data_IF_622160769302
#
_entry.id   IF_622160769302
#
_cell.length_a   1.000
_cell.length_b   1.000
_cell.length_c   1.000
_cell.angle_alpha   90.00
_cell.angle_beta   90.00
_cell.angle_gamma   90.00
#
_symmetry.space_group_name_H-M   'P 1'
#
loop_
_entity.id
_entity.type
_entity.pdbx_description
1 polymer ?
#
# COMPACT_ATOMS: atom_id res chain seq x y z
N UNK A 1 15.71 -8.30 12.44
CA UNK A 1 14.71 -8.95 13.05
C UNK A 1 13.76 -8.73 13.48
N UNK A 2 12.71 -8.95 12.80
CA UNK A 2 11.35 -8.43 13.39
C UNK A 2 10.35 -9.22 14.35
N UNK A 3 9.71 -8.19 15.31
CA UNK A 3 8.58 -8.95 16.29
C UNK A 3 7.37 -8.61 15.89
N UNK A 4 6.31 -9.28 15.69
CA UNK A 4 5.36 -8.98 15.48
C UNK A 4 4.24 -9.02 16.93
N UNK A 5 3.85 -8.27 17.74
CA UNK A 5 2.68 -8.56 18.87
C UNK A 5 1.94 -9.33 18.64
N UNK A 6 0.97 -10.21 18.86
CA UNK A 6 -0.16 -11.04 19.01
C UNK A 6 -1.07 -10.62 19.96
N UNK A 7 -2.24 -10.13 20.23
CA UNK A 7 -3.32 -9.60 21.33
C UNK A 7 -4.21 -11.52 21.52
N UNK A 8 -4.13 -11.51 22.39
CA UNK A 8 -4.89 -13.27 23.29
C UNK A 8 -6.16 -12.74 22.74
N UNK A 9 -7.12 -11.59 22.39
CA UNK A 9 -8.45 -11.56 21.65
C UNK A 9 -8.12 -12.06 20.46
N UNK A 10 -7.28 -12.03 19.60
CA UNK A 10 -7.33 -12.33 18.57
C UNK A 10 -7.33 -13.36 17.94
N UNK A 11 -6.82 -14.22 18.90
CA UNK A 11 -6.23 -15.92 18.98
C UNK A 11 -7.67 -16.26 19.04
N UNK A 12 -8.21 -16.08 19.96
CA UNK A 12 -9.19 -17.03 20.47
C UNK A 12 -10.45 -17.10 19.81
N UNK A 13 -10.81 -16.21 19.28
CA UNK A 13 -12.43 -15.51 18.64
C UNK A 13 -12.34 -16.79 16.96
N UNK A 14 -11.07 -16.09 15.92
CA UNK A 14 -11.30 -17.06 15.34
C UNK A 14 -10.69 -18.38 15.53
N UNK A 15 -9.74 -19.42 16.46
CA UNK A 15 -9.49 -20.94 16.45
C UNK A 15 -10.66 -21.55 17.19
N UNK A 16 -11.62 -20.52 17.77
CA UNK A 16 -12.91 -21.47 18.70
C UNK A 16 -12.34 -22.41 20.09
N UNK A 17 -10.75 -21.88 20.20
CA UNK A 17 -10.63 -22.71 21.00
C UNK A 17 -10.05 -21.75 22.41
N UNK A 18 -10.76 -22.10 23.53
CA UNK A 18 -10.61 -20.68 24.47
C UNK A 18 -9.49 -20.69 25.35
N UNK A 19 -8.69 -21.97 24.60
CA UNK A 19 -7.58 -22.43 25.07
C UNK A 19 -6.36 -22.43 24.87
N UNK A 20 -6.77 -21.45 22.94
CA UNK A 20 -5.25 -21.46 22.65
C UNK A 20 -4.78 -19.51 22.47
N UNK A 21 -3.89 -19.93 22.95
CA UNK A 21 -3.08 -18.79 22.59
C UNK A 21 -1.52 -18.53 21.87
N UNK A 22 -0.90 -17.86 21.35
CA UNK A 22 0.40 -17.69 20.62
C UNK A 22 1.28 -16.43 21.00
N UNK A 23 2.50 -16.90 21.09
CA UNK A 23 3.46 -16.29 21.55
C UNK A 23 3.66 -14.81 20.21
N UNK A 24 4.19 -13.30 20.73
CA UNK A 24 4.93 -12.79 19.75
C UNK A 24 5.55 -13.56 18.45
N UNK A 25 5.07 -13.27 17.01
CA UNK A 25 5.72 -13.78 15.82
C UNK A 25 7.53 -13.66 15.39
N UNK A 26 8.40 -13.90 15.64
CA UNK A 26 9.32 -13.54 15.04
C UNK A 26 9.87 -13.90 13.43
N UNK A 27 9.88 -13.03 12.71
CA UNK A 27 10.65 -12.90 11.73
C UNK A 27 12.11 -12.80 11.72
N UNK A 28 12.92 -13.43 11.09
CA UNK A 28 14.03 -13.48 10.75
C UNK A 28 14.20 -13.08 9.17
N UNK A 29 15.32 -12.37 8.67
CA UNK A 29 15.70 -12.17 7.52
C UNK A 29 16.71 -11.35 7.05
N UNK A 30 17.49 -12.05 6.09
CA UNK A 30 18.63 -11.59 5.46
C UNK A 30 18.41 -11.56 3.70
N UNK A 31 19.00 -10.12 3.41
CA UNK A 31 19.31 -10.05 1.95
C UNK A 31 21.05 -10.05 1.53
N UNK A 32 21.44 -10.59 0.88
CA UNK A 32 20.51 -12.01 0.37
C UNK A 32 20.58 -13.15 1.68
N UNK A 33 19.47 -13.73 1.05
CA UNK A 33 18.78 -15.42 1.61
C UNK A 33 20.22 -16.45 1.87
N UNK A 34 20.88 -16.14 3.34
CA UNK A 34 21.83 -17.09 3.23
C UNK A 34 21.70 -18.33 4.62
N UNK A 35 22.10 -19.15 4.27
CA UNK A 35 21.91 -19.86 5.98
C UNK A 35 23.53 -19.72 7.05
N UNK A 36 22.47 -19.92 8.13
CA UNK A 36 23.00 -19.71 9.48
C UNK A 36 24.78 -20.58 9.40
N UNK A 37 26.06 -20.54 9.25
CA UNK A 37 27.23 -21.06 9.60
C UNK A 37 26.88 -22.16 10.74
N UNK A 38 26.65 -21.63 11.56
CA UNK A 38 25.94 -22.38 13.07
C UNK A 38 24.89 -22.33 13.55
N UNK A 39 24.07 -23.32 14.20
CA UNK A 39 22.79 -23.76 14.69
C UNK A 39 22.44 -22.31 15.91
N UNK A 40 21.65 -21.00 15.91
CA UNK A 40 21.64 -20.19 16.18
C UNK A 40 20.65 -20.39 17.47
N UNK A 41 20.86 -20.68 18.60
CA UNK A 41 19.58 -20.49 19.74
C UNK A 41 18.73 -19.13 19.62
N UNK A 42 17.15 -19.54 19.74
CA UNK A 42 16.34 -18.90 19.53
C UNK A 42 15.82 -18.72 20.89
N UNK A 43 15.12 -18.07 21.37
CA UNK A 43 14.43 -17.58 22.60
C UNK A 43 12.87 -16.46 22.33
N UNK A 44 11.60 -17.26 22.76
CA UNK A 44 11.00 -16.64 22.12
C UNK A 44 10.00 -17.10 23.49
N UNK A 45 9.01 -15.86 24.15
CA UNK A 45 8.08 -15.69 24.97
C UNK A 45 7.11 -17.28 24.98
N UNK A 46 6.47 -17.43 26.21
CA UNK A 46 5.56 -18.79 26.57
C UNK A 46 4.01 -17.46 26.44
N UNK A 47 3.37 -18.44 25.42
CA UNK A 47 2.07 -17.85 24.90
C UNK A 47 1.17 -17.29 26.11
N UNK A 48 0.81 -15.96 26.46
CA UNK A 48 -0.15 -15.62 27.95
C UNK A 48 -0.36 -16.46 28.15
N UNK A 49 -0.72 -16.52 29.38
CA UNK A 49 -1.18 -17.39 30.12
C UNK A 49 -0.66 -18.86 30.45
N UNK A 50 0.30 -19.26 29.85
CA UNK A 50 1.26 -20.38 30.13
C UNK A 50 2.60 -19.99 30.47
N UNK A 51 3.04 -21.12 31.53
CA UNK A 51 4.54 -20.87 32.20
C UNK A 51 4.72 -22.33 32.43
N UNK A 52 6.29 -22.40 32.29
CA UNK A 52 6.59 -23.44 31.87
C UNK A 52 6.77 -24.74 33.35
N UNK A 53 5.87 -24.53 34.24
CA UNK A 53 5.62 -25.59 35.15
C UNK A 53 4.31 -25.78 34.53
N UNK A 54 2.80 -25.88 33.78
CA UNK A 54 2.27 -26.24 33.77
C UNK A 54 2.28 -26.16 32.49
N UNK A 55 2.84 -25.79 31.56
CA UNK A 55 3.00 -26.37 29.75
C UNK A 55 2.87 -27.47 29.93
N UNK A 56 2.13 -28.04 28.90
CA UNK A 56 1.29 -29.08 28.52
C UNK A 56 2.49 -29.26 26.97
N UNK A 57 3.28 -29.92 26.90
CA UNK A 57 4.07 -29.87 25.91
C UNK A 57 3.72 -30.59 24.57
N UNK A 58 2.61 -31.47 24.59
CA UNK A 58 1.77 -31.73 23.76
C UNK A 58 0.73 -30.81 23.07
N UNK A 59 0.52 -29.85 23.62
CA UNK A 59 -0.30 -28.51 23.25
C UNK A 59 0.57 -27.57 22.20
N UNK A 60 1.97 -27.68 22.54
CA UNK A 60 2.82 -26.60 22.21
C UNK A 60 3.32 -27.02 21.12
N UNK A 61 2.44 -25.91 20.11
CA UNK A 61 3.57 -26.49 18.54
C UNK A 61 4.20 -24.59 17.88
N UNK A 62 5.63 -25.33 17.77
CA UNK A 62 6.31 -24.71 16.88
C UNK A 62 6.37 -24.13 15.58
N UNK A 63 5.49 -23.27 15.36
CA UNK A 63 5.47 -22.65 13.66
C UNK A 63 6.23 -22.46 12.94
N UNK A 64 7.39 -23.35 11.90
CA UNK A 64 7.60 -22.31 10.98
C UNK A 64 7.17 -21.84 9.34
N UNK A 65 7.09 -20.49 9.10
CA UNK A 65 6.69 -19.89 7.97
C UNK A 65 7.45 -19.46 6.71
N UNK A 66 7.31 -20.00 6.00
CA UNK A 66 7.86 -19.66 4.22
C UNK A 66 7.89 -18.02 3.98
N UNK A 67 8.70 -17.36 4.12
CA UNK A 67 8.15 -15.68 3.67
C UNK A 67 7.63 -15.72 2.39
N UNK A 68 8.08 -16.88 1.19
CA UNK A 68 7.66 -16.96 -0.32
C UNK A 68 6.64 -17.64 -0.52
N UNK A 69 6.32 -18.73 -0.05
CA UNK A 69 5.44 -19.58 0.15
C UNK A 69 4.10 -19.49 0.54
N UNK A 70 4.23 -18.43 2.06
CA UNK A 70 3.07 -18.00 2.73
C UNK A 70 2.51 -19.54 3.34
N UNK A 71 3.47 -20.44 3.93
CA UNK A 71 2.77 -21.85 4.18
C UNK A 71 3.01 -22.02 5.63
N UNK A 72 3.06 -22.65 6.13
CA UNK A 72 3.04 -22.69 7.66
C UNK A 72 3.33 -24.09 7.95
N UNK A 73 3.97 -24.88 8.90
CA UNK A 73 4.82 -25.84 9.24
C UNK A 73 4.76 -25.89 10.67
N UNK A 74 4.46 -27.27 11.18
CA UNK A 74 4.73 -27.93 12.83
C UNK A 74 6.04 -28.13 12.38
N UNK A 75 7.11 -27.70 12.83
CA UNK A 75 8.35 -28.61 13.23
C UNK A 75 8.28 -28.46 14.92
N UNK A 76 7.86 -28.92 15.39
CA UNK A 76 7.78 -29.15 16.61
C UNK A 76 8.32 -30.23 17.31
N UNK A 77 8.49 -31.50 16.28
CA UNK A 77 8.91 -32.57 16.66
C UNK A 77 9.92 -32.92 15.71
N UNK A 78 10.91 -31.75 14.61
CA UNK A 78 12.35 -31.52 14.32
C UNK A 78 13.16 -30.67 14.84
N UNK A 79 12.48 -29.97 16.00
CA UNK A 79 13.78 -28.86 16.72
C UNK A 79 13.26 -29.36 18.34
N UNK A 80 14.45 -29.38 18.94
CA UNK A 80 14.81 -29.81 20.45
C UNK A 80 14.57 -28.69 20.81
N UNK A 81 13.07 -28.47 21.39
CA UNK A 81 12.35 -27.22 22.31
C UNK A 81 12.36 -27.54 23.58
N UNK A 82 12.92 -26.54 24.38
CA UNK A 82 12.68 -26.87 25.82
C UNK A 82 12.97 -25.38 26.48
N UNK A 83 11.50 -25.81 27.75
CA UNK A 83 10.84 -24.54 28.12
C UNK A 83 11.48 -24.13 29.30
N UNK A 84 11.80 -22.63 29.71
CA UNK A 84 11.86 -22.33 31.27
C UNK A 84 10.93 -21.82 31.63
N UNK A 85 10.89 -20.84 32.97
CA UNK A 85 9.86 -20.23 33.53
C UNK A 85 8.88 -19.19 32.63
N UNK A 86 9.72 -19.02 31.88
CA UNK A 86 8.44 -17.70 30.95
C UNK A 86 8.69 -17.80 29.03
N UNK A 87 10.28 -18.65 28.89
CA UNK A 87 10.62 -19.01 27.46
C UNK A 87 10.60 -20.32 27.07
N UNK A 88 10.31 -20.15 26.02
CA UNK A 88 10.68 -21.49 25.35
C UNK A 88 12.08 -21.50 24.27
N UNK A 89 12.55 -22.05 24.01
CA UNK A 89 14.14 -22.09 23.64
C UNK A 89 14.01 -23.30 22.46
N UNK A 90 14.87 -23.03 21.51
CA UNK A 90 15.22 -23.86 20.15
C UNK A 90 16.68 -23.34 19.91
N UNK A 91 16.57 -24.53 18.81
CA UNK A 91 17.89 -24.21 17.68
C UNK A 91 17.33 -24.09 16.33
N UNK A 92 17.64 -23.17 15.31
CA UNK A 92 17.26 -23.29 13.85
C UNK A 92 18.92 -23.08 13.24
N UNK A 93 18.51 -22.89 12.18
CA UNK A 93 20.14 -23.03 11.14
C UNK A 93 19.65 -22.15 9.71
N UNK A 94 18.15 -21.31 10.02
CA UNK A 94 17.57 -21.10 8.97
C UNK A 94 16.99 -19.53 8.92
N UNK A 95 16.80 -18.30 8.37
CA UNK A 95 16.38 -17.40 8.50
C UNK A 95 14.93 -17.82 7.95
N UNK A 96 14.03 -17.04 8.47
CA UNK A 96 12.44 -17.83 8.46
C UNK A 96 11.40 -16.89 9.71
N UNK A 97 10.20 -17.52 9.63
CA UNK A 97 9.47 -16.99 9.98
C UNK A 97 9.40 -17.94 11.67
N UNK A 98 9.28 -17.46 12.72
CA UNK A 98 8.68 -18.39 13.73
C UNK A 98 7.51 -18.02 14.89
N UNK A 99 6.57 -19.27 14.81
CA UNK A 99 5.54 -18.97 16.00
C UNK A 99 5.17 -19.70 16.67
N UNK A 100 5.57 -19.76 18.23
CA UNK A 100 4.89 -20.22 19.36
C UNK A 100 3.72 -20.48 19.74
N UNK A 101 3.04 -21.78 19.59
CA UNK A 101 1.13 -21.78 19.71
C UNK A 101 1.09 -22.54 20.66
N UNK A 102 0.03 -22.30 21.63
CA UNK A 102 -0.50 -23.43 22.95
C UNK A 102 -2.27 -23.73 22.50
N UNK A 103 -2.45 -24.86 22.22
CA UNK A 103 -3.91 -25.15 21.62
C UNK A 103 -4.30 -26.32 22.04
N UNK A 104 -5.80 -26.78 22.26
CA UNK A 104 -5.95 -28.22 21.90
C UNK A 104 -5.95 -28.91 20.92
N UNK A 105 -5.92 -28.05 19.46
CA UNK A 105 -5.79 -28.74 18.23
C UNK A 105 -4.55 -29.37 17.74
N UNK A 106 -5.29 -30.46 16.81
CA UNK A 106 -3.91 -31.22 16.19
C UNK A 106 -3.35 -30.66 15.11
N UNK A 107 -4.21 -30.16 14.57
CA UNK A 107 -3.83 -29.18 13.69
C UNK A 107 -3.87 -27.98 13.19
N UNK A 108 -2.97 -27.33 13.83
CA UNK A 108 -2.73 -25.82 14.04
C UNK A 108 -2.27 -25.12 12.79
N UNK A 109 -1.50 -25.46 11.48
CA UNK A 109 -1.31 -25.01 10.39
C UNK A 109 -2.18 -23.98 9.98
N UNK A 110 -3.53 -24.43 9.16
CA UNK A 110 -4.20 -23.80 9.17
C UNK A 110 -4.83 -22.70 9.30
N UNK A 111 -4.78 -22.41 10.81
CA UNK A 111 -5.74 -21.55 11.71
C UNK A 111 -4.18 -20.73 11.75
N UNK A 112 -3.37 -21.36 12.10
CA UNK A 112 -2.27 -20.30 12.20
C UNK A 112 -1.59 -19.61 10.68
N UNK A 113 -2.17 -20.10 9.83
CA UNK A 113 -2.17 -19.11 8.52
C UNK A 113 -3.45 -18.20 8.37
N UNK A 114 -4.31 -18.83 8.32
CA UNK A 114 -5.64 -17.88 8.83
C UNK A 114 -5.26 -16.18 9.45
N UNK A 115 -4.51 -17.16 10.56
CA UNK A 115 -4.21 -15.34 11.84
C UNK A 115 -3.27 -15.00 11.30
N UNK A 116 -2.43 -15.43 10.25
CA UNK A 116 -1.03 -14.53 9.92
C UNK A 116 -1.49 -13.59 9.12
N UNK A 117 -2.19 -13.99 8.11
CA UNK A 117 -3.66 -13.23 7.37
C UNK A 117 -3.94 -12.11 7.52
N UNK A 118 -4.86 -12.02 8.84
CA UNK A 118 -5.56 -11.47 9.72
C UNK A 118 -4.96 -10.25 10.28
N UNK A 119 -3.46 -10.93 10.70
CA UNK A 119 -2.51 -10.21 11.22
C UNK A 119 -1.73 -8.78 10.41
N UNK A 120 -2.24 -9.65 9.31
CA UNK A 120 -1.15 -8.72 8.34
C UNK A 120 -2.41 -7.69 7.74
N UNK A 121 -4.02 -7.84 8.26
CA UNK A 121 -4.85 -6.57 7.78
C UNK A 121 -4.70 -5.76 7.82
N UNK A 122 -4.64 -4.59 7.32
CA UNK A 122 -5.20 -3.38 8.08
C UNK A 122 -6.06 -2.39 7.38
N UNK A 123 -6.96 -2.45 8.46
CA UNK A 123 -7.88 -1.46 8.31
C UNK A 123 -7.85 -0.07 7.75
N UNK A 124 -8.18 0.20 6.37
CA UNK A 124 -7.74 1.41 5.66
C UNK A 124 -8.99 2.34 4.35
N UNK A 125 -8.51 3.47 4.50
CA UNK A 125 -9.99 4.29 4.00
C UNK A 125 -8.86 4.52 2.74
N UNK A 126 -9.29 4.98 1.42
CA UNK A 126 -8.91 5.41 0.36
C UNK A 126 -9.87 7.16 0.63
N UNK A 127 -9.05 7.96 0.07
CA UNK A 127 -9.46 9.42 -0.18
C UNK A 127 -8.96 9.66 -2.01
N UNK A 128 -9.95 10.64 -2.90
CA UNK A 128 -9.82 10.67 -3.83
C UNK A 128 -10.40 12.40 -3.43
N UNK A 129 -9.14 13.05 -3.87
CA UNK A 129 -9.35 15.15 -3.50
C UNK A 129 -9.25 16.09 -4.95
N UNK A 130 -9.47 16.11 -5.47
CA UNK A 130 -9.18 17.49 -6.07
C UNK A 130 -8.43 18.59 -5.88
N UNK A 131 -7.57 19.27 -6.69
CA UNK A 131 -6.95 20.43 -6.10
C UNK A 131 -7.56 21.68 -6.03
N UNK A 132 -8.39 22.20 -5.32
CA UNK A 132 -8.97 23.44 -5.16
C UNK A 132 -9.17 24.61 -6.46
N UNK A 133 -7.36 24.96 -6.53
CA UNK A 133 -6.93 25.56 -7.51
C UNK A 133 -7.10 25.15 -8.78
N UNK A 134 -6.79 23.51 -9.12
CA UNK A 134 -6.80 22.79 -10.57
C UNK A 134 -7.74 21.46 -10.43
N UNK A 135 -8.91 21.70 -10.50
CA UNK A 135 -9.83 20.39 -10.14
C UNK A 135 -9.37 19.06 -10.97
N UNK A 136 -8.55 19.26 -11.98
CA UNK A 136 -7.87 18.37 -13.00
C UNK A 136 -6.99 17.46 -12.19
N UNK A 137 -6.07 18.22 -11.54
CA UNK A 137 -5.18 17.67 -10.39
C UNK A 137 -5.99 16.93 -9.20
N UNK A 138 -5.64 15.43 -9.36
CA UNK A 138 -6.84 14.64 -8.34
C UNK A 138 -5.60 13.61 -7.73
N UNK A 139 -5.57 13.92 -6.10
CA UNK A 139 -4.88 13.50 -4.95
C UNK A 139 -5.69 11.87 -5.07
N UNK A 140 -5.18 10.84 -5.04
CA UNK A 140 -5.25 9.79 -5.03
C UNK A 140 -4.44 8.70 -3.61
N UNK A 141 -5.08 8.73 -2.47
CA UNK A 141 -4.56 8.13 -1.31
C UNK A 141 -4.65 7.02 -0.48
N UNK A 142 -4.26 6.30 -0.26
CA UNK A 142 -4.68 5.07 0.89
C UNK A 142 -4.06 5.02 1.88
N UNK A 143 -4.62 5.14 3.30
CA UNK A 143 -4.39 5.28 4.51
C UNK A 143 -5.00 4.44 5.74
N UNK A 144 -3.99 4.25 6.33
CA UNK A 144 -4.76 3.32 7.80
C UNK A 144 -5.78 4.41 8.59
N UNK A 145 -6.76 3.26 8.92
CA UNK A 145 -7.87 3.89 9.63
C UNK A 145 -7.48 4.91 10.81
N UNK A 146 -6.33 4.86 11.78
CA UNK A 146 -5.83 5.62 12.97
C UNK A 146 -5.13 7.07 11.98
N UNK A 147 -4.91 7.16 10.71
CA UNK A 147 -4.65 8.41 10.07
C UNK A 147 -5.44 9.18 8.90
N UNK A 148 -6.67 8.18 8.52
CA UNK A 148 -7.25 9.14 7.71
C UNK A 148 -7.98 10.27 7.96
N UNK A 149 -8.15 10.37 8.97
CA UNK A 149 -8.91 12.28 9.59
C UNK A 149 -7.96 13.40 9.71
N UNK A 150 -7.40 12.63 10.43
CA UNK A 150 -5.86 13.75 10.52
C UNK A 150 -5.39 14.37 9.40
N UNK A 151 -5.32 13.11 8.54
CA UNK A 151 -4.87 13.32 7.32
C UNK A 151 -5.76 14.52 6.18
N UNK A 152 -7.50 14.14 6.25
CA UNK A 152 -7.77 14.94 6.06
C UNK A 152 -8.05 16.88 6.22
N UNK A 153 -7.81 16.75 7.69
CA UNK A 153 -7.94 18.07 8.21
C UNK A 153 -6.43 18.86 7.51
N UNK A 154 -5.42 17.75 7.28
CA UNK A 154 -4.23 18.89 6.94
C UNK A 154 -4.43 18.93 5.48
N UNK A 155 -5.19 18.32 4.58
CA UNK A 155 -5.76 18.68 3.56
C UNK A 155 -6.75 19.65 2.81
N UNK A 156 -7.29 19.62 3.80
CA UNK A 156 -8.50 20.54 3.43
C UNK A 156 -8.88 22.33 3.34
N UNK A 157 -7.00 22.94 3.38
CA UNK A 157 -7.16 24.09 2.91
C UNK A 157 -6.83 23.81 1.34
N UNK A 158 -6.27 23.06 0.84
CA UNK A 158 -5.51 23.11 -0.48
C UNK A 158 -6.18 21.84 -1.49
N UNK A 159 -6.83 21.11 -1.23
CA UNK A 159 -7.84 20.55 -2.01
C UNK A 159 -9.10 20.15 -1.12
N UNK A 160 -10.09 19.75 -1.90
CA UNK A 160 -11.83 19.40 -1.78
C UNK A 160 -12.06 18.06 -2.36
N UNK A 161 -12.97 17.47 -2.02
CA UNK A 161 -13.76 16.26 -2.10
C UNK A 161 -14.44 15.56 -1.32
N UNK A 162 -15.06 13.97 -1.89
CA UNK A 162 -16.01 13.60 -1.31
C UNK A 162 -15.37 13.07 0.06
N UNK A 163 -16.33 12.57 0.71
CA UNK A 163 -15.86 12.00 2.07
C UNK A 163 -15.06 10.89 1.87
N UNK A 164 -13.70 10.66 2.73
CA UNK A 164 -13.04 9.17 3.35
C UNK A 164 -13.99 8.01 2.85
N UNK A 165 -13.21 7.00 1.98
CA UNK A 165 -14.07 5.49 1.51
C UNK A 165 -14.71 5.16 2.84
N UNK A 166 -15.79 3.87 2.83
CA UNK A 166 -15.92 3.17 3.97
C UNK A 166 -14.48 2.43 3.83
N UNK A 167 -14.77 1.65 5.19
CA UNK A 167 -13.69 1.01 5.61
C UNK A 167 -13.44 0.03 4.86
N UNK A 168 -12.26 -0.69 3.71
CA UNK A 168 -11.79 -1.53 3.53
C UNK A 168 -10.58 -2.33 3.88
N UNK A 169 -10.16 -3.51 3.62
CA UNK A 169 -8.94 -4.44 4.63
C UNK A 169 -8.41 -4.52 3.37
N UNK A 170 -6.88 -4.11 3.58
CA UNK A 170 -5.69 -4.87 2.73
C UNK A 170 -4.61 -5.34 3.61
N UNK A 171 -4.10 -6.31 3.09
CA UNK A 171 -2.52 -6.73 3.41
C UNK A 171 -1.90 -5.68 2.81
N UNK A 172 -0.94 -5.94 4.09
CA UNK A 172 0.16 -5.07 3.94
C UNK A 172 1.10 -6.37 2.63
N UNK A 173 1.48 -5.71 2.10
CA UNK A 173 2.21 -6.27 0.54
C UNK A 173 1.45 -6.32 -0.93
N UNK A 174 -0.02 -6.24 -0.55
CA UNK A 174 -1.37 -6.26 -1.42
C UNK A 174 -1.13 -5.10 -2.17
N UNK A 175 -0.89 -5.74 -3.27
CA UNK A 175 -1.26 -4.80 -4.71
C UNK A 175 -2.95 -4.70 -5.15
N UNK A 176 -3.08 -2.92 -5.04
CA UNK A 176 -4.47 -2.61 -5.61
C UNK A 176 -4.42 -1.89 -6.44
N UNK A 177 -5.61 -0.86 -7.53
CA UNK A 177 -5.49 -0.48 -8.19
C UNK A 177 -6.70 0.79 -8.33
N UNK A 178 -6.38 2.00 -8.81
CA UNK A 178 -7.24 3.09 -8.93
C UNK A 178 -7.66 3.06 -10.73
N UNK A 179 -9.12 2.87 -11.10
CA UNK A 179 -9.29 3.48 -12.23
C UNK A 179 -10.60 4.41 -12.26
N UNK A 180 -10.15 5.42 -13.53
CA UNK A 180 -11.12 6.32 -13.49
C UNK A 180 -12.47 6.17 -14.38
N UNK A 181 -13.83 5.98 -13.84
CA UNK A 181 -14.57 5.86 -14.90
C UNK A 181 -15.85 7.01 -14.86
N UNK A 182 -16.78 6.49 -15.64
CA UNK A 182 -18.06 7.62 -16.45
C UNK A 182 -17.59 9.23 -16.73
N UNK A 183 -16.68 9.42 -18.01
CA UNK A 183 -16.36 10.17 -18.78
C UNK A 183 -15.31 10.91 -17.95
N UNK A 184 -14.37 10.31 -17.21
CA UNK A 184 -12.80 10.90 -16.72
C UNK A 184 -11.73 9.96 -17.17
N UNK A 185 -11.18 10.22 -17.46
CA UNK A 185 -9.74 9.21 -17.82
C UNK A 185 -8.40 9.77 -16.79
N UNK A 186 -7.57 9.14 -17.29
CA UNK A 186 -5.89 9.79 -17.16
C UNK A 186 -5.19 9.87 -18.04
N UNK A 187 -4.11 10.38 -18.57
CA UNK A 187 -3.03 10.00 -19.16
C UNK A 187 -2.45 8.75 -19.26
N UNK A 188 -2.61 8.08 -19.96
CA UNK A 188 -2.07 6.55 -19.57
C UNK A 188 -0.31 6.84 -19.95
N UNK A 189 -0.01 7.59 -20.49
CA UNK A 189 1.79 7.66 -20.60
C UNK A 189 2.52 7.56 -19.22
N UNK A 190 2.15 6.95 -18.17
CA UNK A 190 2.74 6.82 -16.95
C UNK A 190 3.38 5.72 -16.73
N UNK A 191 4.52 5.07 -16.30
CA UNK A 191 5.06 4.14 -16.06
C UNK A 191 4.39 3.14 -15.10
N UNK A 192 3.87 3.91 -13.89
CA UNK A 192 2.54 3.73 -12.92
C UNK A 192 1.20 3.22 -13.18
N UNK A 193 0.90 3.39 -14.57
CA UNK A 193 -0.30 3.21 -15.19
C UNK A 193 0.04 2.15 -16.24
N UNK A 194 -1.30 1.13 -15.55
CA UNK A 194 -0.97 -0.11 -16.61
C UNK A 194 -3.03 0.13 -17.17
N UNK A 195 -2.54 -0.05 -18.65
CA UNK A 195 -4.39 -0.33 -19.21
C UNK A 195 -5.06 1.47 -18.69
N UNK A 196 -4.53 2.71 -18.46
CA UNK A 196 -5.40 3.53 -17.75
C UNK A 196 -5.53 3.26 -16.47
N UNK A 197 -5.08 2.69 -15.99
CA UNK A 197 -5.43 2.21 -14.23
C UNK A 197 -3.93 2.54 -13.40
N UNK A 198 -3.92 3.05 -12.44
CA UNK A 198 -2.96 3.33 -11.19
C UNK A 198 -2.69 2.18 -10.23
N UNK A 199 -1.61 1.35 -10.44
CA UNK A 199 -1.19 0.68 -9.67
C UNK A 199 -0.64 1.28 -8.10
N UNK A 200 -0.87 0.95 -7.38
CA UNK A 200 -0.46 0.71 -5.87
C UNK A 200 -0.19 -0.38 -4.84
N UNK A 201 0.67 -0.35 -3.98
CA UNK A 201 1.02 -1.83 -2.99
C UNK A 201 1.00 -0.91 -1.71
N UNK A 202 0.26 -1.67 -0.56
CA UNK A 202 0.21 -1.11 0.39
C UNK A 202 1.58 -1.55 1.39
N UNK A 203 1.70 -0.48 2.22
CA UNK A 203 2.52 -1.23 3.41
C UNK A 203 2.32 -0.19 4.34
N UNK A 204 1.99 -0.62 5.66
CA UNK A 204 1.30 0.28 6.85
C UNK A 204 2.54 1.44 7.23
N UNK A 205 3.36 1.89 7.07
CA UNK A 205 4.70 2.36 7.23
C UNK A 205 5.09 4.00 6.28
N UNK A 206 4.27 3.21 4.75
CA UNK A 206 5.00 4.29 3.75
C UNK A 206 3.63 4.86 3.18
N UNK A 207 4.03 5.89 2.82
CA UNK A 207 2.69 7.18 1.89
C UNK A 207 2.11 6.64 1.10
N UNK A 208 0.47 6.06 0.67
CA UNK A 208 0.64 5.68 -0.61
C UNK A 208 -0.31 6.51 -1.03
N UNK A 209 0.67 7.96 -2.18
CA UNK A 209 -0.12 8.65 -2.66
C UNK A 209 0.25 9.03 -4.13
N UNK A 210 -0.63 9.08 -4.96
CA UNK A 210 -0.75 9.63 -5.93
C UNK A 210 -1.46 10.52 -6.55
N UNK A 211 -0.78 12.06 -7.45
CA UNK A 211 -1.32 12.96 -7.61
C UNK A 211 -1.27 13.05 -9.53
N UNK A 212 -1.95 12.69 -9.84
CA UNK A 212 -2.27 12.45 -10.98
C UNK A 212 -3.29 13.57 -12.18
N UNK A 213 -3.07 13.94 -13.01
CA UNK A 213 -4.07 15.13 -13.90
C UNK A 213 -5.10 14.13 -14.67
N UNK A 214 -6.15 14.46 -15.01
CA UNK A 214 -7.50 13.71 -15.14
C UNK A 214 -8.29 14.69 -15.95
N UNK A 215 -8.62 14.26 -17.16
CA UNK A 215 -9.31 14.54 -18.41
C UNK A 215 -10.43 14.28 -18.14
N UNK A 216 -12.05 15.12 -19.11
CA UNK A 216 -12.90 14.53 -19.57
C UNK A 216 -12.46 13.17 -20.60
N UNK A 217 -13.23 12.31 -20.82
CA UNK A 217 -13.06 11.09 -22.05
C UNK A 217 -13.64 11.96 -23.60
N UNK A 218 -14.46 12.68 -23.30
CA UNK A 218 -15.14 13.54 -24.49
C UNK A 218 -15.32 14.54 -23.84
N UNK A 219 -14.69 15.98 -25.09
CA UNK A 219 -15.29 17.32 -24.95
C UNK A 219 -16.47 17.70 -24.78
N UNK A 220 -16.99 17.99 -23.46
CA UNK A 220 -18.45 18.09 -23.33
C UNK A 220 -18.79 19.60 -22.60
N UNK A 221 -19.67 19.92 -22.87
CA UNK A 221 -19.92 21.41 -22.38
C UNK A 221 -20.57 21.09 -20.79
N UNK A 222 -20.01 21.58 -19.99
CA UNK A 222 -20.46 21.63 -18.94
C UNK A 222 -19.65 20.90 -17.57
N UNK A 223 -20.48 20.76 -16.58
CA UNK A 223 -19.81 19.34 -15.02
C UNK A 223 -20.07 18.24 -15.60
N UNK A 224 -18.44 17.61 -15.70
CA UNK A 224 -18.11 16.12 -16.33
C UNK A 224 -18.34 15.75 -14.78
N UNK A 225 -19.38 14.55 -14.48
CA UNK A 225 -19.05 13.93 -13.51
C UNK A 225 -18.43 12.46 -13.83
N UNK A 226 -17.80 12.08 -13.05
CA UNK A 226 -16.76 10.90 -13.16
C UNK A 226 -16.81 9.90 -11.78
N UNK A 227 -16.10 9.22 -11.37
CA UNK A 227 -15.62 8.58 -10.12
C UNK A 227 -14.40 7.85 -10.24
N UNK A 228 -13.51 7.50 -9.44
CA UNK A 228 -12.22 6.77 -9.56
C UNK A 228 -13.08 5.86 -8.32
N UNK A 229 -12.37 4.61 -8.85
CA UNK A 229 -12.80 3.15 -8.29
C UNK A 229 -11.86 2.11 -8.19
N UNK A 230 -11.66 1.82 -6.43
CA UNK A 230 -10.26 1.02 -5.85
C UNK A 230 -11.24 -0.49 -6.31
N UNK A 231 -9.80 -1.47 -6.80
CA UNK A 231 -10.17 -2.73 -6.80
C UNK A 231 -8.84 -3.62 -6.67
N UNK A 232 -8.82 -4.98 -6.03
CA UNK A 232 -7.94 -5.64 -5.69
C UNK A 232 -7.63 -6.63 -7.03
N UNK A 233 -6.72 -6.92 -7.13
CA UNK A 233 -6.43 -8.31 -8.85
C UNK A 233 -6.57 -7.34 -9.62
N UNK A 234 -6.98 -8.51 -10.61
CA UNK A 234 -6.75 -7.80 -11.89
C UNK A 234 -7.98 -7.06 -12.55
N UNK A 235 -7.79 -6.72 -13.65
CA UNK A 235 -8.89 -5.47 -14.24
C UNK A 235 -9.81 -5.87 -14.78
N UNK A 236 -11.18 -5.46 -14.33
CA UNK A 236 -12.54 -5.68 -14.63
C UNK A 236 -12.24 -5.85 -16.26
N UNK A 237 -12.60 -6.12 -17.01
CA UNK A 237 -13.34 -4.84 -18.20
C UNK A 237 -14.88 -4.05 -18.17
N UNK A 238 -14.63 -3.06 -18.70
CA UNK A 238 -15.47 -2.04 -18.78
C UNK A 238 -17.03 -3.03 -18.75
N UNK A 239 -17.16 -3.82 -19.81
CA UNK A 239 -18.52 -4.70 -19.58
C UNK A 239 -19.08 -5.35 -18.39
N UNK A 240 -18.42 -6.09 -17.53
CA UNK A 240 -18.00 -6.35 -16.23
C UNK A 240 -18.29 -5.61 -14.89
N UNK A 241 -17.92 -4.11 -15.27
CA UNK A 241 -18.11 -3.60 -14.41
C UNK A 241 -19.46 -3.28 -13.24
N UNK A 242 -20.49 -3.43 -14.11
CA UNK A 242 -21.55 -2.99 -13.57
C UNK A 242 -21.63 -4.67 -12.77
N UNK A 243 -21.54 -5.56 -13.07
CA UNK A 243 -22.59 -7.21 -13.05
C UNK A 243 -21.41 -7.28 -12.28
N UNK A 244 -20.26 -6.93 -11.42
CA UNK A 244 -19.78 -7.17 -10.37
C UNK A 244 -19.94 -6.51 -8.94
N UNK A 245 -20.23 -5.34 -9.03
CA UNK A 245 -20.37 -4.49 -7.71
C UNK A 245 -21.97 -5.21 -6.92
N UNK A 246 -22.60 -6.53 -7.76
CA UNK A 246 -23.01 -7.42 -6.28
C UNK A 246 -22.97 -8.43 -6.58
N UNK A 247 -21.23 -9.52 -6.83
CA UNK A 247 -20.69 -10.56 -6.62
C UNK A 247 -20.53 -11.13 -5.44
N UNK A 248 -20.02 -12.19 -5.05
CA UNK A 248 -19.53 -13.01 -4.38
C UNK A 248 -17.80 -12.73 -3.71
N UNK A 249 -17.57 -12.35 -5.01
CA UNK A 249 -16.06 -12.45 -5.30
C UNK A 249 -15.60 -10.37 -5.05
N UNK A 250 -14.49 -10.30 -3.93
CA UNK A 250 -14.40 -9.25 -3.05
C UNK A 250 -13.21 -8.32 -3.96
N UNK A 251 -13.61 -8.02 -5.20
CA UNK A 251 -12.40 -7.59 -5.64
C UNK A 251 -12.82 -5.91 -5.88
N UNK A 252 -13.96 -5.81 -5.98
CA UNK A 252 -14.17 -4.11 -6.01
C UNK A 252 -14.18 -3.76 -4.30
N UNK A 253 -13.27 -2.18 -3.79
CA UNK A 253 -12.90 -1.98 -2.85
C UNK A 253 -14.06 -0.91 -1.72
N UNK A 254 -13.94 0.10 -3.46
CA UNK A 254 -14.68 1.87 -2.75
C UNK A 254 -14.67 2.27 -4.19
N UNK A 255 -15.31 3.16 -3.98
CA UNK A 255 -15.93 3.85 -5.15
C UNK A 255 -16.02 5.37 -4.68
N UNK A 256 -15.39 6.41 -5.41
CA UNK A 256 -15.32 8.19 -4.56
C UNK A 256 -15.87 9.01 -5.99
N UNK A 257 -16.66 9.78 -6.07
CA UNK A 257 -16.98 10.69 -6.92
C UNK A 257 -16.26 11.42 -7.00
N UNK A 258 -15.86 12.29 -8.66
CA UNK A 258 -15.23 13.04 -8.89
C UNK A 258 -16.01 14.04 -9.74
N UNK A 259 -16.04 15.25 -9.62
CA UNK A 259 -16.25 16.46 -10.57
C UNK A 259 -15.31 17.17 -11.23
N UNK A 260 -15.56 17.18 -12.78
CA UNK A 260 -14.36 18.30 -13.63
C UNK A 260 -15.46 19.06 -13.83
N UNK A 261 -15.27 19.99 -13.56
CA UNK A 261 -16.05 21.32 -14.11
C UNK A 261 -14.90 21.77 -15.13
N UNK A 262 -16.00 21.76 -16.93
CA UNK A 262 -15.08 22.47 -18.30
C UNK A 262 -16.04 24.12 -17.86
N UNK A 263 -14.27 24.56 -17.37
CA UNK A 263 -14.87 26.25 -17.00
C UNK A 263 -14.74 26.58 -18.70
N UNK A 264 -15.64 27.23 -19.57
CA UNK A 264 -15.93 27.91 -20.53
C UNK A 264 -14.18 27.77 -21.51
N UNK A 265 -14.24 27.04 -22.20
CA UNK A 265 -13.15 27.09 -23.21
C UNK A 265 -13.46 27.86 -24.07
N UNK A 266 -13.70 29.27 -23.38
CA UNK A 266 -13.43 30.60 -24.88
C UNK A 266 -12.36 31.47 -24.51
N UNK A 267 -11.48 30.79 -23.48
CA UNK A 267 -9.84 31.07 -23.22
C UNK A 267 -8.95 30.10 -22.81
N UNK A 268 -8.21 30.15 -23.73
CA UNK A 268 -7.23 29.11 -23.10
C UNK A 268 -6.35 28.92 -22.06
N UNK A 269 -7.12 28.10 -21.12
CA UNK A 269 -6.85 27.46 -19.47
C UNK A 269 -6.18 26.04 -19.84
N UNK A 270 -5.15 25.78 -20.48
CA UNK A 270 -3.78 26.22 -20.06
C UNK A 270 -3.58 27.78 -19.48
N UNK A 271 -4.00 27.42 -17.87
CA UNK A 271 -3.31 28.61 -17.46
C UNK A 271 -1.52 28.23 -17.63
N UNK A 272 -1.59 29.30 -18.03
CA UNK A 272 -0.24 29.52 -18.34
C UNK A 272 0.61 29.85 -17.02
N UNK A 273 1.39 28.52 -16.92
CA UNK A 273 2.24 29.11 -15.47
C UNK A 273 2.30 30.24 -15.43
N UNK A 274 1.44 30.96 -14.43
CA UNK A 274 2.33 32.44 -14.65
C UNK A 274 3.45 32.60 -13.73
N UNK A 275 4.33 32.12 -14.34
CA UNK A 275 5.45 32.72 -13.64
C UNK A 275 6.24 33.93 -13.45
N UNK A 276 5.65 34.78 -14.03
CA UNK A 276 5.37 36.24 -14.09
C UNK A 276 6.48 36.59 -15.54
N UNK A 277 6.80 37.83 -15.88
CA UNK A 277 6.96 38.01 -16.95
C UNK A 277 8.64 37.92 -16.84
N UNK A 278 8.97 37.12 -18.01
CA UNK A 278 11.10 36.93 -18.16
C UNK A 278 11.89 37.63 -17.86
N UNK A 279 11.19 38.77 -17.94
CA UNK A 279 12.03 40.16 -17.09
C UNK A 279 12.30 40.24 -15.94
N UNK A 280 10.60 40.21 -14.98
CA UNK A 280 10.88 40.72 -14.04
C UNK A 280 9.83 40.02 -12.81
N UNK A 281 9.65 38.50 -13.07
CA UNK A 281 8.91 37.43 -12.57
C UNK A 281 9.86 37.06 -11.76
N UNK A 282 8.97 36.04 -10.97
CA UNK A 282 10.08 34.78 -10.22
C UNK A 282 11.21 34.35 -10.66
N UNK A 283 10.43 33.66 -12.37
CA UNK A 283 11.24 32.60 -12.55
C UNK A 283 12.03 33.68 -14.46
N UNK A 284 12.55 34.45 -13.97
CA UNK A 284 13.61 35.06 -14.66
C UNK A 284 14.50 34.02 -15.14
N UNK A 285 15.02 34.26 -16.10
CA UNK A 285 16.33 33.40 -16.90
C UNK A 285 17.33 33.18 -15.94
N UNK A 286 17.59 34.27 -14.97
CA UNK A 286 18.51 34.20 -14.40
C UNK A 286 18.27 33.38 -12.93
N UNK A 287 16.49 33.12 -12.51
CA UNK A 287 16.55 32.67 -11.32
C UNK A 287 16.10 30.96 -12.09
N UNK A 288 15.64 30.63 -13.38
CA UNK A 288 14.91 29.05 -13.52
C UNK A 288 16.54 28.51 -13.57
N UNK A 289 17.66 28.95 -13.64
CA UNK A 289 18.94 28.35 -13.89
C UNK A 289 19.63 27.76 -12.51
N UNK A 290 19.35 28.48 -11.51
CA UNK A 290 19.80 28.05 -10.00
C UNK A 290 18.44 26.77 -9.67
N UNK A 291 17.48 27.35 -10.32
CA UNK A 291 16.73 25.99 -9.88
C UNK A 291 16.83 24.64 -10.41
N UNK A 292 16.60 24.72 -11.80
CA UNK A 292 17.37 23.65 -12.42
C UNK A 292 18.33 22.63 -12.20
N UNK A 293 19.62 23.70 -11.56
CA UNK A 293 20.56 22.94 -10.81
C UNK A 293 20.42 22.29 -9.75
N UNK A 294 19.13 22.43 -9.25
CA UNK A 294 18.31 21.91 -7.68
C UNK A 294 17.81 20.74 -8.13
N UNK A 295 16.52 20.56 -9.20
CA UNK A 295 15.87 19.74 -9.34
C UNK A 295 16.45 18.63 -9.69
N UNK A 296 17.55 18.13 -10.62
CA UNK A 296 18.51 17.33 -10.77
C UNK A 296 17.66 15.86 -11.05
N UNK A 297 17.55 14.66 -10.75
CA UNK A 297 17.27 13.72 -11.35
C UNK A 297 15.08 13.87 -11.12
N UNK A 298 14.54 14.77 -10.64
CA UNK A 298 13.65 15.05 -10.18
C UNK A 298 12.63 15.82 -10.84
N UNK A 299 13.53 15.89 -12.26
CA UNK A 299 12.73 16.48 -13.15
C UNK A 299 11.72 15.49 -13.84
N UNK A 300 11.93 14.78 -14.52
CA UNK A 300 10.76 13.91 -15.02
C UNK A 300 9.70 13.98 -14.03
N UNK A 301 9.74 13.23 -12.83
CA UNK A 301 8.48 13.84 -11.92
C UNK A 301 7.81 14.97 -11.80
N UNK A 302 8.70 15.93 -11.65
CA UNK A 302 7.80 17.59 -11.61
C UNK A 302 7.51 17.76 -13.52
N UNK A 303 7.93 17.28 -14.24
CA UNK A 303 7.29 17.46 -15.54
C UNK A 303 6.12 16.81 -15.72
N UNK A 304 5.91 15.48 -15.33
CA UNK A 304 4.95 14.85 -15.49
C UNK A 304 3.46 15.06 -14.30
N UNK A 305 3.88 16.01 -13.08
CA UNK A 305 3.22 16.56 -12.61
C UNK A 305 2.99 17.54 -12.71
N UNK A 306 3.16 18.29 -14.02
CA UNK A 306 2.97 19.97 -14.62
C UNK A 306 1.89 19.81 -15.81
N UNK A 307 2.28 17.76 -15.92
CA UNK A 307 1.01 17.69 -16.98
C UNK A 307 1.51 17.74 -18.58
N UNK A 308 3.03 17.44 -18.45
CA UNK A 308 3.75 17.07 -19.67
C UNK A 308 3.72 15.25 -20.01
N UNK A 309 3.74 14.99 -21.53
CA UNK A 309 3.63 13.80 -21.59
C UNK A 309 5.12 13.03 -21.29
N UNK A 310 4.84 11.72 -21.20
CA UNK A 310 6.18 11.13 -20.99
C UNK A 310 6.81 11.02 -22.68
N UNK A 311 6.35 10.81 -23.28
CA UNK A 311 7.02 11.09 -24.61
C UNK A 311 8.02 12.50 -25.06
N UNK A 312 7.13 13.53 -24.57
CA UNK A 312 7.90 15.01 -24.24
C UNK A 312 9.12 14.57 -23.53
N UNK A 313 8.78 14.24 -22.56
CA UNK A 313 10.19 14.31 -21.06
C UNK A 313 11.00 13.15 -21.67
N UNK A 314 10.65 12.07 -22.57
CA UNK A 314 11.71 10.97 -22.95
C UNK A 314 12.43 12.15 -24.12
N UNK A 315 11.47 12.73 -25.48
CA UNK A 315 12.52 13.38 -26.20
C UNK A 315 13.82 14.49 -25.43
N UNK A 316 13.08 15.18 -24.27
CA UNK A 316 13.82 15.90 -23.52
C UNK A 316 15.50 15.19 -23.34
N UNK A 317 14.72 14.29 -22.44
CA UNK A 317 15.89 13.02 -21.95
C UNK A 317 16.88 13.03 -22.76
N UNK A 318 16.12 12.26 -24.21
CA UNK A 318 17.51 11.88 -25.35
C UNK A 318 17.86 13.46 -26.00
N UNK A 319 17.47 13.68 -26.41
CA UNK A 319 18.08 15.33 -26.56
C UNK A 319 19.35 16.08 -25.78
N UNK A 320 18.93 15.63 -24.19
CA UNK A 320 19.75 16.22 -23.16
C UNK A 320 20.26 15.01 -22.40
N UNK A 321 20.47 13.80 -23.21
CA UNK A 321 21.47 12.60 -22.28
C UNK A 321 22.63 12.99 -21.33
N UNK A 322 23.06 13.57 -21.71
CA UNK A 322 24.59 14.28 -21.16
C UNK A 322 24.25 15.11 -19.86
N UNK A 323 23.35 16.38 -19.93
CA UNK A 323 22.78 16.96 -18.61
C UNK A 323 22.09 16.04 -17.69
N UNK A 324 21.21 15.56 -18.00
CA UNK A 324 19.82 14.80 -17.45
C UNK A 324 20.50 13.61 -16.67
N UNK A 325 21.44 12.96 -16.90
CA UNK A 325 21.96 11.89 -16.14
C UNK A 325 22.81 11.89 -14.81
N UNK A 326 22.84 13.02 -14.51
CA UNK A 326 23.87 13.49 -13.43
C UNK A 326 25.66 12.95 -13.81
N UNK A 327 25.81 14.62 -13.77
CA UNK A 327 27.36 13.86 -12.94
C UNK A 327 27.21 14.24 -11.54
#
# INVERSE_FOLDING_TARGET
>A
MQVLQVALSEVQEPTGDPHASASPMLCLSQTPSMHFLQPIRVQIPLPPGVTGHMVDMSRLHLMHGDPTAHTWTDITAQVSLYVTHIYAVFSITNFSWYWLWYTTHRCVSGVVRKMYHRLKQFRVRFLALQRKNDPEQVLLQCLPLDRAESRLVSLSEQYEGPQPSELCVLLKGEQFFAGFERGIDINADRPDCKDGRLSFTFYSHLKHIKEVHVCPTHPQQGTVRGQVSFYRGEVPSDEEAASKRKGHDNQWMATLPLRISNADCDGSISGELNLGDPESGYLTLTNLLPISLRINQEWQNIGINLGISYDQLERIRNQHRRVCAGV
#
